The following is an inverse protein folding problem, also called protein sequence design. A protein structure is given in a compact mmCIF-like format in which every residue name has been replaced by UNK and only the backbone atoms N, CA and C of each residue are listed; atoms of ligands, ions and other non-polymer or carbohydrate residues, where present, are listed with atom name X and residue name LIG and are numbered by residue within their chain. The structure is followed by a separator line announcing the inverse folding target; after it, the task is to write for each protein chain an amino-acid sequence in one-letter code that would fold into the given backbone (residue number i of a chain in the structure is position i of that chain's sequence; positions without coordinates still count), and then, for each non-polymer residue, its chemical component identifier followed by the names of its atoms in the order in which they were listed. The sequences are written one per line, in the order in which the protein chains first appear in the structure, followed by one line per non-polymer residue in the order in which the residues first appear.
data_IF_405686143293
#
_entry.id   IF_405686143293
#
_cell.length_a   1.000
_cell.length_b   1.000
_cell.length_c   1.000
_cell.angle_alpha   90.00
_cell.angle_beta   90.00
_cell.angle_gamma   90.00
#
_symmetry.space_group_name_H-M   'P 1'
#
loop_
_entity.id
_entity.type
_entity.pdbx_description
1 polymer ?
#
# COMPACT_ATOMS: atom_id res chain seq x y z
N UNK A 1 5.90 -0.49 0.78
CA UNK A 1 5.22 -0.99 -0.57
C UNK A 1 7.04 -1.45 -1.23
N UNK A 2 7.03 -2.57 -1.49
CA UNK A 2 7.73 -4.07 -2.15
C UNK A 2 7.88 -4.06 -3.51
N UNK A 3 8.78 -4.27 -4.45
CA UNK A 3 9.16 -4.59 -5.74
C UNK A 3 8.51 -5.94 -5.55
N UNK A 4 7.79 -6.02 -6.50
CA UNK A 4 7.42 -7.95 -6.79
C UNK A 4 7.88 -8.25 -8.15
N UNK A 5 8.89 -8.83 -8.53
CA UNK A 5 9.38 -9.34 -9.40
C UNK A 5 8.32 -10.47 -10.78
N UNK A 6 7.86 -10.13 -11.92
CA UNK A 6 7.56 -10.98 -12.58
C UNK A 6 6.02 -10.95 -12.66
N UNK A 7 5.18 -10.05 -11.82
CA UNK A 7 4.05 -10.45 -11.76
C UNK A 7 3.29 -8.97 -12.68
N UNK A 8 2.38 -8.82 -13.80
CA UNK A 8 2.17 -7.61 -13.80
C UNK A 8 1.12 -6.97 -13.13
N UNK A 9 1.32 -6.01 -12.41
CA UNK A 9 1.17 -5.46 -11.92
C UNK A 9 -0.23 -3.97 -12.22
N UNK A 10 -1.21 -4.44 -12.78
CA UNK A 10 -1.77 -3.54 -13.62
C UNK A 10 -2.98 -2.46 -12.90
N UNK A 11 -2.96 -3.12 -11.32
CA UNK A 11 -3.75 -2.15 -10.25
C UNK A 11 -2.87 -1.33 -9.43
N UNK A 12 -2.78 0.01 -9.07
CA UNK A 12 -2.34 0.35 -7.55
C UNK A 12 -2.23 -0.43 -6.28
N UNK A 13 -1.57 -1.16 -5.79
CA UNK A 13 -1.52 -1.19 -4.73
C UNK A 13 -0.12 -1.33 -3.35
N UNK A 14 -0.51 -1.78 -2.35
CA UNK A 14 0.80 -1.85 -1.37
C UNK A 14 0.47 -2.93 -0.31
N UNK A 15 1.43 -3.10 0.06
CA UNK A 15 1.27 -4.52 1.34
C UNK A 15 1.58 -3.78 2.96
N UNK A 16 0.26 -4.29 3.54
CA UNK A 16 0.52 -3.69 5.27
C UNK A 16 0.98 -5.36 6.02
N UNK A 17 2.12 -4.97 6.87
CA UNK A 17 2.32 -6.11 7.68
C UNK A 17 2.09 -5.68 9.24
N UNK A 18 1.58 -6.17 10.18
CA UNK A 18 1.22 -6.35 11.33
C UNK A 18 1.04 -7.43 12.36
N UNK A 19 2.34 -7.71 12.66
CA UNK A 19 2.65 -8.97 13.34
C UNK A 19 2.92 -10.19 12.32
N UNK A 20 1.97 -11.32 12.14
CA UNK A 20 2.00 -12.38 11.21
C UNK A 20 0.95 -12.23 10.41
N UNK A 21 0.21 -11.17 10.54
CA UNK A 21 -0.97 -10.67 9.50
C UNK A 21 -0.45 -9.85 8.71
N UNK A 22 -0.76 -10.16 7.13
CA UNK A 22 -0.47 -9.22 5.92
C UNK A 22 -1.77 -9.28 5.49
N UNK A 23 -2.33 -8.03 4.40
CA UNK A 23 -2.79 -7.52 3.68
C UNK A 23 -2.31 -7.16 2.65
N UNK A 24 -3.10 -6.74 1.30
CA UNK A 24 -3.10 -6.07 -0.04
C UNK A 24 -3.90 -4.78 -0.35
N UNK A 25 -3.73 -3.53 0.03
CA UNK A 25 -4.51 -2.69 -0.35
C UNK A 25 -3.98 -2.14 -2.01
N UNK A 26 -5.44 -2.16 -2.16
CA UNK A 26 -5.61 -1.02 -3.62
C UNK A 26 -5.47 0.20 -3.20
N UNK A 27 -4.71 1.25 -4.10
CA UNK A 27 -4.92 2.67 -3.70
C UNK A 27 -5.94 3.31 -4.81
N UNK A 28 -6.42 2.70 -5.54
CA UNK A 28 -8.36 3.19 -6.71
C UNK A 28 -9.02 2.29 -6.07
N UNK A 29 -10.21 2.19 -5.74
CA UNK A 29 -10.14 2.75 -4.05
C UNK A 29 -9.41 2.27 -3.34
N UNK A 30 -9.30 2.95 -1.97
CA UNK A 30 -7.95 2.46 -1.08
C UNK A 30 -9.11 0.90 0.00
N UNK A 31 -8.75 0.07 -0.65
CA UNK A 31 -9.75 -1.18 -0.30
C UNK A 31 -8.89 -2.47 0.39
N UNK A 32 -9.28 -2.88 1.36
CA UNK A 32 -8.27 -4.45 0.94
C UNK A 32 -8.82 -5.16 0.03
N UNK A 33 -7.97 -5.81 -0.63
CA UNK A 33 -7.71 -7.02 -1.63
C UNK A 33 -7.31 -7.86 -1.70
N UNK A 34 -6.89 -8.06 -0.70
CA UNK A 34 -6.27 -8.99 -0.59
C UNK A 34 -5.49 -9.34 0.85
N UNK A 35 -5.58 -10.55 1.51
CA UNK A 35 -5.07 -11.09 3.04
C UNK A 35 -6.54 -10.39 4.16
N UNK A 36 -5.57 -10.30 5.38
CA UNK A 36 -6.32 -9.63 6.14
C UNK A 36 -5.62 -9.13 7.29
N UNK A 37 -6.03 -7.68 7.59
CA UNK A 37 -5.43 -7.41 9.33
C UNK A 37 -6.69 -7.49 10.11
N UNK A 38 -6.16 -7.23 11.60
CA UNK A 38 -7.54 -7.02 12.61
C UNK A 38 -8.19 -5.84 12.33
N UNK A 39 -9.59 -5.83 12.72
CA UNK A 39 -10.02 -4.26 12.62
C UNK A 39 -9.58 -3.42 12.83
N UNK A 40 -9.01 -2.85 13.78
CA UNK A 40 -8.66 -1.66 14.38
C UNK A 40 -7.29 -1.46 13.00
N UNK A 41 -6.52 -2.47 13.10
CA UNK A 41 -5.19 -1.92 12.01
C UNK A 41 -5.40 -1.75 10.90
N UNK A 42 -6.59 -2.51 10.59
CA UNK A 42 -7.41 -2.27 8.86
C UNK A 42 -7.80 -0.88 8.66
N UNK A 43 -8.50 -0.23 9.66
CA UNK A 43 -8.77 0.86 10.03
C UNK A 43 -7.68 2.04 9.70
N UNK A 44 -6.83 1.78 10.51
CA UNK A 44 -5.32 2.53 10.65
C UNK A 44 -4.70 2.61 9.10
N UNK A 45 -4.26 1.70 8.71
CA UNK A 45 -4.13 1.40 7.45
C UNK A 45 -4.83 2.14 6.34
N UNK A 46 -5.91 1.53 6.35
CA UNK A 46 -7.16 2.91 5.37
C UNK A 46 -6.86 4.14 5.82
N UNK A 47 -6.81 4.59 7.29
CA UNK A 47 -6.99 6.32 7.29
C UNK A 47 -5.56 6.79 6.63
N UNK A 48 -4.54 6.32 7.04
CA UNK A 48 -3.26 5.78 6.62
C UNK A 48 -2.99 7.07 5.34
N UNK A 49 -3.84 5.38 4.63
CA UNK A 49 -3.73 5.60 2.88
C UNK A 49 -4.49 6.50 2.04
N UNK A 50 -5.67 6.73 2.69
CA UNK A 50 -6.29 8.16 2.23
C UNK A 50 -5.39 9.59 2.62
N UNK A 51 -4.93 9.46 3.70
CA UNK A 51 -3.87 11.20 3.99
C UNK A 51 -2.98 11.12 2.84
N UNK A 52 -2.29 9.46 2.70
CA UNK A 52 -1.17 9.90 2.21
C UNK A 52 -1.20 9.25 0.56
N UNK A 53 -2.54 9.43 -0.08
CA UNK A 53 -2.86 8.64 -0.93
C UNK A 53 -2.36 9.12 -2.46
N UNK A 54 -2.00 10.70 -2.41
CA UNK A 54 -1.32 10.98 -4.02
C UNK A 54 0.35 10.76 -3.57
N UNK A 55 1.34 10.09 -2.51
CA UNK A 55 2.35 9.92 -2.20
C UNK A 55 2.76 8.26 -2.71
N UNK A 56 1.45 7.69 -2.08
CA UNK A 56 1.26 6.35 -2.52
C UNK A 56 1.35 6.03 -4.02
N UNK A 57 0.03 7.13 -4.92
CA UNK A 57 0.34 6.87 -6.70
C UNK A 57 1.94 7.28 -7.32
N UNK A 58 2.35 8.41 -6.17
CA UNK A 58 3.42 8.71 -6.91
C UNK A 58 4.71 7.53 -6.80
N UNK A 59 4.98 6.58 -5.63
CA UNK A 59 5.55 5.98 -5.14
C UNK A 59 5.55 4.62 -6.37
N UNK A 60 3.86 4.27 -6.25
CA UNK A 60 3.57 3.48 -7.27
C UNK A 60 4.15 3.59 -9.07
N UNK A 61 4.12 4.95 -9.00
CA UNK A 61 4.55 5.39 -10.65
C UNK A 61 6.65 5.08 -10.61
N UNK A 62 7.12 5.65 -9.57
CA UNK A 62 8.53 5.22 -9.38
C UNK A 62 8.92 3.76 -9.28
N UNK A 63 8.17 2.87 -9.04
CA UNK A 63 8.64 1.71 -8.82
C UNK A 63 8.28 0.76 -10.72
N UNK A 64 7.02 1.58 -11.06
CA UNK A 64 6.92 0.84 -12.18
C UNK A 64 7.82 1.39 -13.11
N UNK A 65 8.48 2.56 -12.79
CA UNK A 65 9.56 2.97 -13.64
C UNK A 65 11.03 2.78 -13.23
N UNK A 66 11.19 1.61 -12.52
CA UNK A 66 12.38 1.06 -11.68
C UNK A 66 13.06 1.43 -10.80
N UNK A 67 12.53 2.37 -9.91
CA UNK A 67 13.24 3.21 -8.94
C UNK A 67 12.15 3.26 -7.66
N UNK A 68 13.02 3.13 -6.78
CA UNK A 68 12.82 3.10 -5.15
C UNK A 68 11.75 4.16 -4.89
N UNK A 69 10.80 3.58 -3.64
CA UNK A 69 9.57 4.67 -3.30
C UNK A 69 10.21 5.45 -2.55
N UNK A 70 9.63 6.52 -1.91
CA UNK A 70 10.26 7.66 -1.18
C UNK A 70 9.39 7.15 0.65
N UNK A 71 9.93 7.49 1.41
CA UNK A 71 9.78 7.59 2.65
C UNK A 71 8.40 8.15 3.03
N UNK A 72 7.33 7.97 3.23
CA UNK A 72 6.17 8.63 3.12
C UNK A 72 5.74 8.40 5.24
N UNK A 73 5.44 9.62 5.48
CA UNK A 73 5.73 10.05 7.04
C UNK A 73 4.25 8.80 7.64
N UNK A 74 4.83 8.64 8.65
CA UNK A 74 3.75 7.63 9.94
C UNK A 74 2.13 8.22 10.00
N UNK A 75 1.10 8.12 10.09
CA UNK A 75 -0.13 8.52 10.80
C UNK A 75 0.14 8.78 11.88
N UNK A 76 -0.19 10.11 12.43
CA UNK A 76 -0.22 10.46 13.71
C UNK A 76 -1.59 10.46 14.83
#
# INVERSE_FOLDING_TARGET
MFMEVGAPHHRPHFHALYQDALATFALDPIECIGGSLPRTQQRLVEAWAEIHHAELLRDWALLQSGKSPLKIEPLR
#
